data_IF_217280246840
#
_entry.id   IF_217280246840
#
_cell.length_a   1.000
_cell.length_b   1.000
_cell.length_c   1.000
_cell.angle_alpha   90.00
_cell.angle_beta   90.00
_cell.angle_gamma   90.00
#
_symmetry.space_group_name_H-M   'P 1'
#
loop_
_entity.id
_entity.type
_entity.pdbx_description
1 polymer ?
#
# COMPACT_ATOMS: atom_id res chain seq x y z
N UNK A 1 28.71 -8.08 -17.13
CA UNK A 1 29.90 -7.00 -16.11
C UNK A 1 31.18 -7.70 -16.16
N UNK A 2 32.00 -6.67 -16.94
CA UNK A 2 33.33 -7.08 -17.05
C UNK A 2 34.15 -6.72 -16.22
N UNK A 3 34.81 -8.10 -15.30
CA UNK A 3 35.06 -7.68 -14.00
C UNK A 3 36.76 -7.80 -13.48
N UNK A 4 37.87 -7.16 -15.07
CA UNK A 4 39.00 -7.03 -15.12
C UNK A 4 39.15 -5.78 -15.68
N UNK A 5 39.24 -4.84 -15.08
CA UNK A 5 40.31 -3.54 -15.30
C UNK A 5 41.15 -3.55 -13.48
N UNK A 6 42.28 -3.67 -14.23
CA UNK A 6 43.53 -3.59 -13.29
C UNK A 6 43.96 -1.68 -13.53
N UNK A 7 43.05 -1.63 -12.63
CA UNK A 7 43.19 0.14 -12.09
C UNK A 7 42.67 -0.03 -10.73
N UNK A 8 43.16 0.27 -9.52
CA UNK A 8 43.02 0.53 -7.99
C UNK A 8 42.48 2.04 -7.51
N UNK A 9 42.17 2.69 -8.97
CA UNK A 9 41.39 3.80 -8.79
C UNK A 9 39.93 3.64 -8.63
N UNK A 10 39.01 2.51 -9.07
CA UNK A 10 37.81 2.80 -9.48
C UNK A 10 36.68 1.61 -8.92
N UNK A 11 37.49 1.63 -7.55
CA UNK A 11 36.57 0.89 -6.41
C UNK A 11 35.56 0.55 -6.23
N UNK A 12 35.25 2.63 -5.67
CA UNK A 12 33.68 3.36 -6.08
C UNK A 12 32.93 3.09 -7.40
N UNK A 13 32.99 2.97 -7.94
CA UNK A 13 32.63 2.77 -9.26
C UNK A 13 31.95 1.46 -9.91
N UNK A 14 32.95 -0.16 -9.11
CA UNK A 14 32.40 -0.91 -9.48
C UNK A 14 30.78 -1.15 -8.46
N UNK A 15 31.34 -0.80 -7.11
CA UNK A 15 30.17 -0.83 -6.23
C UNK A 15 28.66 -0.22 -6.27
N UNK A 16 29.08 1.58 -7.15
CA UNK A 16 27.85 2.22 -7.47
C UNK A 16 27.32 1.23 -8.53
N UNK A 17 27.78 1.21 -9.85
CA UNK A 17 27.03 0.34 -10.44
C UNK A 17 26.56 -1.16 -10.30
N UNK A 18 26.97 -1.48 -8.91
CA UNK A 18 26.48 -3.21 -8.77
C UNK A 18 24.97 -2.59 -7.89
N UNK A 19 25.40 -1.29 -7.20
CA UNK A 19 24.17 -1.02 -6.29
C UNK A 19 23.01 -0.34 -7.88
N UNK A 20 23.48 0.43 -8.15
CA UNK A 20 22.07 0.82 -9.59
C UNK A 20 21.32 -0.69 -9.79
N UNK A 21 22.38 -1.65 -10.76
CA UNK A 21 22.05 -2.80 -11.18
C UNK A 21 21.26 -3.47 -10.41
N UNK A 22 21.63 -3.81 -8.81
CA UNK A 22 21.10 -4.17 -8.07
C UNK A 22 19.19 -3.41 -7.89
N UNK A 23 19.39 -2.40 -7.66
CA UNK A 23 18.27 -1.79 -7.56
C UNK A 23 17.24 -1.73 -8.78
N UNK A 24 17.80 -2.11 -9.84
CA UNK A 24 16.44 -2.69 -11.54
C UNK A 24 16.22 -3.91 -10.85
N UNK A 25 17.11 -4.26 -10.59
CA UNK A 25 16.79 -6.23 -10.62
C UNK A 25 16.11 -6.69 -9.65
N UNK A 26 16.23 -5.84 -8.58
CA UNK A 26 15.63 -6.40 -6.95
C UNK A 26 14.17 -6.24 -7.54
N UNK A 27 13.50 -5.23 -8.52
CA UNK A 27 12.10 -5.50 -8.92
C UNK A 27 11.48 -6.80 -9.49
N UNK A 28 10.34 -7.09 -9.09
CA UNK A 28 9.85 -8.56 -9.83
C UNK A 28 9.50 -8.43 -10.90
N UNK A 29 9.41 -7.28 -11.59
CA UNK A 29 8.81 -6.77 -12.95
C UNK A 29 10.14 -6.33 -13.67
N UNK A 30 11.03 -6.27 -13.50
CA UNK A 30 11.97 -6.40 -14.51
C UNK A 30 12.40 -7.65 -14.80
N UNK A 31 12.92 -7.53 -16.25
CA UNK A 31 13.34 -8.48 -17.04
C UNK A 31 14.54 -8.42 -17.05
N UNK A 32 15.32 -9.44 -16.88
CA UNK A 32 17.07 -9.43 -16.98
C UNK A 32 17.45 -10.28 -17.80
N UNK A 33 18.34 -9.21 -18.59
CA UNK A 33 19.24 -9.66 -19.97
C UNK A 33 19.88 -10.15 -19.19
N UNK A 34 20.78 -11.59 -19.34
CA UNK A 34 21.84 -12.17 -18.88
C UNK A 34 22.88 -12.40 -20.00
N UNK A 35 23.71 -10.86 -20.42
CA UNK A 35 24.52 -11.38 -21.32
C UNK A 35 26.17 -12.26 -21.01
N UNK A 36 26.37 -13.11 -21.71
CA UNK A 36 27.41 -14.12 -21.58
C UNK A 36 28.76 -14.61 -23.30
N UNK A 37 30.29 -13.87 -22.94
CA UNK A 37 30.72 -13.78 -24.18
C UNK A 37 30.98 -15.17 -24.16
N UNK A 38 30.76 -16.04 -25.29
CA UNK A 38 31.38 -17.58 -25.65
C UNK A 38 32.82 -17.79 -25.13
N UNK A 39 33.88 -16.98 -24.72
CA UNK A 39 34.98 -16.72 -24.72
C UNK A 39 35.71 -17.30 -23.20
N UNK A 40 34.83 -17.18 -22.51
CA UNK A 40 35.52 -17.08 -21.21
C UNK A 40 34.21 -17.78 -20.58
N UNK A 41 34.46 -18.83 -19.23
CA UNK A 41 33.62 -19.66 -18.53
C UNK A 41 32.15 -18.69 -17.83
N UNK A 42 31.30 -19.38 -17.92
CA UNK A 42 30.31 -18.43 -17.53
C UNK A 42 29.88 -18.87 -15.99
N UNK A 43 31.06 -19.19 -15.14
CA UNK A 43 30.96 -19.21 -13.60
C UNK A 43 32.38 -18.35 -13.50
N UNK A 44 32.95 -17.36 -14.29
CA UNK A 44 33.72 -16.43 -14.05
C UNK A 44 32.88 -15.37 -13.86
N UNK A 45 31.94 -15.21 -14.14
CA UNK A 45 30.97 -13.32 -15.20
C UNK A 45 30.34 -13.58 -13.95
N UNK A 46 30.71 -12.36 -13.14
CA UNK A 46 29.70 -11.92 -12.07
C UNK A 46 28.40 -11.94 -12.41
N UNK A 47 27.77 -11.51 -13.69
CA UNK A 47 26.34 -11.12 -14.00
C UNK A 47 25.19 -11.95 -14.01
N UNK A 48 26.36 -13.76 -13.85
CA UNK A 48 25.14 -14.55 -13.99
C UNK A 48 25.23 -14.98 -12.49
N UNK A 49 26.51 -14.78 -11.42
CA UNK A 49 25.86 -14.85 -10.24
C UNK A 49 24.98 -13.72 -9.42
N UNK A 50 25.02 -12.80 -9.91
CA UNK A 50 24.06 -11.53 -9.52
C UNK A 50 22.59 -12.14 -10.04
N UNK A 51 22.25 -11.99 -10.96
CA UNK A 51 21.02 -12.69 -11.86
C UNK A 51 20.15 -13.68 -11.04
N UNK A 52 21.17 -14.86 -10.69
CA UNK A 52 20.66 -15.68 -9.96
C UNK A 52 20.20 -15.42 -8.39
N UNK A 53 20.89 -14.12 -7.95
CA UNK A 53 20.36 -13.67 -6.27
C UNK A 53 18.90 -13.34 -6.41
N UNK A 54 19.21 -12.67 -7.61
CA UNK A 54 17.78 -12.27 -7.92
C UNK A 54 16.53 -12.64 -8.35
N UNK A 55 16.62 -13.48 -9.07
CA UNK A 55 16.09 -14.36 -9.92
C UNK A 55 16.51 -16.21 -10.10
N UNK A 56 16.68 -16.54 -8.60
CA UNK A 56 17.38 -18.04 -8.30
C UNK A 56 16.71 -19.25 -9.57
N UNK A 57 15.15 -18.93 -9.56
CA UNK A 57 14.57 -20.27 -10.30
C UNK A 57 14.94 -19.68 -11.80
N UNK A 58 15.45 -18.51 -12.56
CA UNK A 58 15.48 -17.95 -14.04
C UNK A 58 14.36 -17.72 -14.30
N UNK A 59 12.92 -17.45 -14.06
CA UNK A 59 11.60 -17.07 -14.31
C UNK A 59 11.56 -16.19 -15.66
N UNK A 60 12.61 -14.54 -14.88
CA UNK A 60 12.17 -13.73 -15.77
C UNK A 60 13.63 -13.26 -16.22
N UNK A 61 14.51 -14.05 -16.14
CA UNK A 61 16.44 -14.11 -16.81
C UNK A 61 15.74 -14.98 -18.55
N UNK A 62 16.40 -13.71 -18.88
CA UNK A 62 16.15 -14.31 -20.59
C UNK A 62 18.20 -14.52 -20.73
N UNK A 63 18.91 -15.49 -21.50
CA UNK A 63 20.10 -15.70 -21.43
C UNK A 63 20.41 -15.17 -22.99
N UNK A 64 21.73 -14.53 -22.61
CA UNK A 64 22.31 -13.75 -23.92
C UNK A 64 23.86 -14.53 -24.09
N UNK A 65 24.05 -15.40 -25.32
CA UNK A 65 25.69 -15.44 -25.81
C UNK A 65 25.77 -14.60 -27.14
N UNK A 66 27.09 -14.10 -26.92
CA UNK A 66 27.70 -13.69 -27.84
C UNK A 66 29.09 -13.59 -28.03
N UNK A 67 29.52 -13.34 -29.44
CA UNK A 67 30.98 -13.86 -29.56
C UNK A 67 31.16 -15.43 -30.01
N UNK A 68 29.95 -16.12 -30.43
CA UNK A 68 30.11 -17.49 -30.85
C UNK A 68 31.39 -17.81 -31.91
N UNK A 69 31.97 -16.97 -32.41
CA UNK A 69 32.61 -17.07 -32.89
C UNK A 69 34.32 -17.07 -32.38
N UNK A 70 34.23 -17.01 -31.17
CA UNK A 70 35.20 -17.01 -30.38
C UNK A 70 35.13 -18.25 -29.76
N UNK A 71 34.89 -19.22 -30.30
CA UNK A 71 34.51 -20.44 -28.71
C UNK A 71 35.81 -21.61 -29.76
N UNK A 72 36.62 -21.87 -29.04
CA UNK A 72 37.90 -23.08 -29.49
C UNK A 72 37.22 -23.96 -30.44
N UNK A 73 37.42 -24.33 -31.60
CA UNK A 73 36.92 -25.78 -32.18
C UNK A 73 37.20 -27.16 -31.12
N UNK A 74 36.45 -27.70 -31.32
CA UNK A 74 36.15 -28.64 -30.13
C UNK A 74 35.46 -28.10 -28.57
N UNK A 75 35.38 -27.12 -28.29
CA UNK A 75 34.84 -26.53 -27.56
C UNK A 75 33.34 -26.32 -26.88
N UNK A 76 32.60 -26.12 -28.12
CA UNK A 76 31.09 -26.11 -28.29
C UNK A 76 30.18 -27.20 -27.48
N UNK A 77 30.50 -27.71 -27.65
CA UNK A 77 29.55 -28.74 -26.34
C UNK A 77 28.63 -27.93 -25.28
N UNK A 78 29.67 -27.77 -24.53
CA UNK A 78 28.85 -27.15 -23.31
C UNK A 78 27.84 -25.91 -23.68
N UNK A 79 27.95 -25.37 -24.67
CA UNK A 79 27.01 -23.90 -25.43
C UNK A 79 25.82 -24.16 -25.95
N UNK A 80 25.95 -24.98 -26.90
CA UNK A 80 25.21 -26.07 -27.04
C UNK A 80 24.31 -26.52 -26.30
N UNK A 81 24.56 -26.74 -25.05
CA UNK A 81 24.30 -27.34 -23.68
C UNK A 81 22.93 -26.19 -22.65
N UNK A 82 23.58 -25.20 -23.14
CA UNK A 82 22.84 -23.90 -22.56
C UNK A 82 21.61 -23.58 -23.75
N UNK A 83 22.35 -23.81 -24.97
CA UNK A 83 20.90 -22.99 -26.05
C UNK A 83 19.60 -24.04 -25.71
N UNK A 84 20.12 -25.59 -25.83
CA UNK A 84 18.97 -26.74 -25.56
C UNK A 84 18.41 -26.50 -24.01
N UNK A 85 18.92 -25.34 -23.34
CA UNK A 85 18.51 -25.47 -21.53
C UNK A 85 18.60 -26.43 -20.98
N UNK A 86 19.46 -27.37 -21.05
CA UNK A 86 19.63 -28.61 -20.41
C UNK A 86 20.15 -28.59 -19.01
N UNK A 87 21.28 -27.68 -19.33
CA UNK A 87 22.32 -27.46 -17.56
C UNK A 87 21.13 -27.04 -16.51
N UNK A 88 21.07 -27.69 -15.52
CA UNK A 88 20.08 -27.39 -14.62
C UNK A 88 20.67 -26.67 -13.65
N UNK A 89 21.43 -25.80 -13.35
CA UNK A 89 22.23 -24.83 -12.92
C UNK A 89 21.88 -24.04 -13.34
N UNK A 90 21.56 -23.68 -15.05
CA UNK A 90 21.78 -22.54 -15.78
C UNK A 90 20.30 -22.67 -16.46
N UNK A 91 19.29 -23.34 -15.65
CA UNK A 91 18.38 -23.45 -16.71
C UNK A 91 17.64 -21.86 -16.73
N UNK A 92 16.71 -21.31 -17.53
CA UNK A 92 15.84 -19.95 -17.85
C UNK A 92 14.52 -20.58 -18.27
N UNK A 93 13.99 -19.70 -17.88
CA UNK A 93 12.51 -19.91 -18.30
C UNK A 93 12.28 -19.50 -19.65
N UNK A 94 12.83 -18.38 -20.28
CA UNK A 94 12.64 -17.91 -21.71
C UNK A 94 13.88 -18.77 -22.67
N UNK A 95 14.68 -19.66 -21.86
CA UNK A 95 15.81 -19.90 -22.68
C UNK A 95 17.55 -18.81 -22.78
N UNK A 96 17.77 -19.58 -23.48
CA UNK A 96 19.37 -18.79 -23.83
C UNK A 96 19.20 -18.59 -25.47
N UNK A 97 19.99 -17.31 -25.71
CA UNK A 97 20.05 -17.27 -27.29
C UNK A 97 21.42 -16.80 -27.60
N UNK A 98 21.66 -17.16 -28.86
CA UNK A 98 23.23 -16.70 -29.07
C UNK A 98 22.80 -16.07 -30.29
N UNK A 99 23.95 -14.84 -30.42
CA UNK A 99 24.36 -13.70 -31.42
C UNK A 99 25.70 -13.34 -31.64
N UNK A 100 25.54 -13.28 -33.01
CA UNK A 100 26.91 -12.52 -33.89
C UNK A 100 26.90 -11.34 -33.67
N UNK A 101 27.49 -10.54 -33.52
CA UNK A 101 27.40 -9.46 -33.43
C UNK A 101 28.43 -9.21 -34.17
N UNK A 102 29.05 -7.36 -35.06
CA UNK A 102 29.50 -6.95 -35.40
C UNK A 102 31.13 -6.72 -34.90
N UNK A 103 32.19 -7.09 -35.30
CA UNK A 103 33.30 -6.85 -34.54
C UNK A 103 33.90 -5.25 -34.79
N UNK A 104 35.14 -5.05 -33.55
CA UNK A 104 35.34 -3.28 -33.60
C UNK A 104 35.86 -3.09 -35.25
N UNK A 105 36.71 -4.07 -36.29
CA UNK A 105 37.27 -3.37 -37.61
C UNK A 105 35.81 -3.00 -38.41
N UNK A 106 35.05 -4.07 -38.57
CA UNK A 106 33.52 -4.16 -38.99
C UNK A 106 32.56 -2.65 -38.60
N UNK A 107 33.09 -2.56 -37.37
CA UNK A 107 32.42 -0.92 -37.42
C UNK A 107 33.14 0.19 -37.47
N UNK A 108 34.61 -0.07 -38.29
CA UNK A 108 35.53 0.88 -38.01
C UNK A 108 35.52 1.10 -39.79
N UNK A 109 34.94 -0.09 -40.16
CA UNK A 109 35.01 -0.37 -41.80
C UNK A 109 33.43 0.28 -42.25
N UNK A 110 32.60 0.85 -41.34
CA UNK A 110 31.21 1.63 -41.65
C UNK A 110 29.94 0.67 -41.92
N UNK A 111 30.40 -0.68 -41.42
CA UNK A 111 29.04 -1.68 -41.57
C UNK A 111 27.70 -1.53 -41.04
N UNK A 112 26.93 -1.46 -41.97
CA UNK A 112 25.41 -0.99 -41.65
C UNK A 112 24.79 -2.28 -40.73
N UNK A 113 23.71 -1.72 -40.05
CA UNK A 113 22.81 -2.72 -39.25
C UNK A 113 22.35 -3.83 -40.33
N UNK A 114 21.61 -3.40 -41.14
CA UNK A 114 21.06 -4.50 -41.88
C UNK A 114 22.43 -5.44 -42.50
N UNK A 115 23.49 -5.29 -42.83
CA UNK A 115 24.73 -6.14 -43.09
C UNK A 115 24.67 -6.47 -41.82
N UNK A 116 25.15 -6.41 -41.06
CA UNK A 116 25.00 -7.21 -39.37
C UNK A 116 24.43 -8.08 -39.24
N UNK A 117 23.10 -7.71 -39.33
CA UNK A 117 21.99 -8.43 -39.61
C UNK A 117 21.67 -10.00 -40.48
N UNK A 118 22.47 -9.94 -41.65
CA UNK A 118 22.59 -10.76 -42.88
C UNK A 118 23.70 -11.90 -41.92
N UNK A 119 25.19 -10.69 -41.95
CA UNK A 119 25.97 -11.54 -41.57
C UNK A 119 25.71 -12.00 -40.18
N UNK A 120 24.54 -12.30 -39.27
CA UNK A 120 24.85 -12.90 -38.23
C UNK A 120 24.12 -13.99 -38.24
N UNK A 121 22.58 -14.08 -39.55
CA UNK A 121 22.43 -15.28 -39.78
C UNK A 121 22.68 -15.58 -40.70
N UNK A 122 23.94 -15.36 -41.58
CA UNK A 122 24.55 -16.33 -42.63
C UNK A 122 25.27 -17.21 -41.58
N UNK A 123 26.02 -16.38 -40.45
CA UNK A 123 26.94 -17.13 -39.62
C UNK A 123 26.62 -18.36 -39.11
N UNK A 124 24.73 -18.61 -38.69
CA UNK A 124 24.00 -19.57 -37.98
C UNK A 124 24.24 -20.39 -38.77
N UNK A 125 23.52 -20.04 -40.12
CA UNK A 125 23.20 -21.26 -40.88
C UNK A 125 24.25 -21.87 -41.81
N UNK A 126 26.15 -20.91 -41.72
CA UNK A 126 26.89 -22.02 -41.96
C UNK A 126 27.66 -22.27 -41.81
N UNK A 127 27.97 -22.03 -40.31
CA UNK A 127 28.98 -22.62 -39.38
C UNK A 127 28.32 -23.33 -38.40
N UNK A 128 29.00 -24.77 -38.09
CA UNK A 128 28.64 -25.99 -37.36
C UNK A 128 29.24 -25.83 -36.14
N UNK A 129 29.05 -25.97 -34.82
CA UNK A 129 28.17 -26.87 -34.66
C UNK A 129 26.17 -26.28 -34.87
N UNK A 130 26.22 -25.02 -35.03
CA UNK A 130 24.82 -24.10 -34.95
C UNK A 130 24.23 -24.44 -36.51
N UNK A 131 24.61 -24.45 -37.43
CA UNK A 131 24.13 -24.82 -38.81
C UNK A 131 23.07 -26.25 -38.68
N UNK A 132 23.46 -27.29 -37.40
CA UNK A 132 23.25 -28.31 -38.07
C UNK A 132 22.46 -28.38 -36.48
N UNK A 133 22.42 -27.52 -35.21
CA UNK A 133 21.40 -27.81 -34.73
C UNK A 133 19.75 -27.95 -34.77
N UNK A 134 19.09 -28.72 -34.03
CA UNK A 134 18.13 -29.40 -34.56
C UNK A 134 16.97 -28.35 -34.46
N UNK A 135 16.02 -28.14 -35.44
CA UNK A 135 14.87 -27.22 -35.96
C UNK A 135 14.15 -26.59 -34.85
N UNK A 136 13.83 -27.22 -33.54
CA UNK A 136 13.54 -26.64 -32.49
C UNK A 136 14.37 -25.25 -31.86
N UNK A 137 15.43 -25.69 -31.61
CA UNK A 137 16.55 -24.75 -31.39
C UNK A 137 16.87 -23.66 -32.23
N UNK A 138 16.69 -23.97 -33.42
CA UNK A 138 16.82 -22.35 -34.24
C UNK A 138 16.80 -21.45 -34.20
N UNK A 139 15.29 -21.43 -33.46
CA UNK A 139 14.49 -20.20 -33.08
C UNK A 139 15.52 -19.31 -31.93
N UNK A 140 16.47 -20.27 -31.65
CA UNK A 140 16.99 -19.29 -30.45
C UNK A 140 18.57 -18.44 -30.68
N UNK A 141 18.62 -19.10 -32.55
CA UNK A 141 19.89 -18.19 -33.06
C UNK A 141 19.36 -17.20 -33.51
N UNK A 142 20.33 -16.20 -33.75
CA UNK A 142 20.29 -14.95 -33.99
C UNK A 142 19.83 -13.73 -33.71
N UNK A 143 19.70 -12.57 -34.04
CA UNK A 143 19.34 -11.12 -33.83
C UNK A 143 17.64 -11.58 -33.76
N UNK A 144 17.72 -11.83 -35.07
CA UNK A 144 16.22 -11.54 -35.42
C UNK A 144 15.27 -12.35 -34.69
N UNK A 145 15.77 -13.01 -34.39
CA UNK A 145 14.72 -14.44 -33.60
C UNK A 145 14.54 -13.74 -31.69
N UNK A 146 15.95 -13.35 -31.37
CA UNK A 146 16.08 -12.62 -29.53
C UNK A 146 15.11 -11.17 -30.16
N UNK A 147 15.17 -10.26 -31.17
CA UNK A 147 14.81 -8.92 -30.91
C UNK A 147 12.95 -9.41 -31.02
N UNK A 148 12.15 -10.65 -31.74
CA UNK A 148 11.27 -10.95 -31.65
C UNK A 148 10.70 -11.77 -30.34
N UNK A 149 11.41 -12.46 -29.72
CA UNK A 149 11.23 -12.73 -28.34
C UNK A 149 11.49 -12.19 -26.99
N UNK A 150 12.01 -10.76 -27.42
CA UNK A 150 12.28 -9.57 -26.42
C UNK A 150 10.51 -8.64 -26.83
N UNK A 151 10.52 -8.48 -27.89
CA UNK A 151 9.47 -7.68 -28.66
C UNK A 151 7.97 -8.63 -27.75
N UNK A 152 8.24 -9.78 -27.66
CA UNK A 152 6.39 -10.62 -27.60
C UNK A 152 6.26 -10.78 -25.92
N UNK A 153 7.76 -10.90 -25.05
CA UNK A 153 8.26 -11.22 -23.46
C UNK A 153 7.66 -9.98 -23.14
N UNK A 154 8.29 -8.63 -23.46
CA UNK A 154 8.33 -7.59 -22.73
C UNK A 154 7.07 -6.62 -23.30
N UNK A 155 5.98 -6.93 -24.29
CA UNK A 155 4.82 -6.73 -24.59
C UNK A 155 3.96 -7.39 -23.88
N UNK A 156 3.80 -9.05 -23.40
CA UNK A 156 3.50 -9.26 -22.30
C UNK A 156 3.36 -8.89 -20.91
N UNK A 157 4.56 -8.69 -20.14
CA UNK A 157 5.15 -8.47 -19.01
C UNK A 157 4.17 -6.63 -18.95
N UNK A 158 4.24 -5.85 -20.02
CA UNK A 158 3.98 -4.40 -19.85
C UNK A 158 2.33 -4.86 -19.45
N UNK A 159 1.99 -5.43 -20.43
CA UNK A 159 -0.27 -5.63 -20.43
C UNK A 159 -0.75 -6.02 -19.27
N UNK A 160 0.10 -6.92 -18.81
CA UNK A 160 0.14 -7.83 -16.85
C UNK A 160 0.00 -6.54 -15.99
N UNK A 161 1.62 -5.90 -16.19
CA UNK A 161 1.58 -4.50 -15.07
C UNK A 161 0.57 -3.86 -14.97
N UNK A 162 0.30 -3.14 -16.57
CA UNK A 162 -0.74 -1.97 -16.41
C UNK A 162 -1.35 -1.98 -15.61
N UNK A 163 -2.95 -2.78 -15.14
CA UNK A 163 -4.06 -2.88 -14.31
C UNK A 163 -3.65 -2.13 -12.95
N UNK A 164 -2.12 -2.77 -12.27
CA UNK A 164 -1.61 -2.86 -11.03
C UNK A 164 -0.75 -1.27 -11.36
N UNK A 165 -0.14 -1.09 -11.83
CA UNK A 165 -0.09 0.12 -11.98
C UNK A 165 -1.15 1.42 -12.24
N UNK A 166 -2.16 1.22 -12.86
CA UNK A 166 -3.42 2.20 -12.17
C UNK A 166 -4.24 2.05 -11.08
N UNK A 167 -4.38 0.98 -10.49
CA UNK A 167 -4.31 0.99 -8.41
C UNK A 167 -3.45 1.26 -8.14
N UNK A 168 -1.73 1.71 -8.24
CA UNK A 168 -1.00 2.22 -7.94
C UNK A 168 -0.81 3.79 -7.73
N UNK A 169 -0.85 3.95 -9.03
CA UNK A 169 -1.90 5.70 -9.56
C UNK A 169 -2.63 6.17 -8.65
N UNK A 170 -3.91 5.30 -8.46
CA UNK A 170 -5.13 5.96 -7.68
C UNK A 170 -4.65 5.47 -6.41
N UNK A 171 -4.09 4.54 -5.84
CA UNK A 171 -3.66 4.43 -4.26
C UNK A 171 -3.36 6.06 -4.13
N UNK A 172 -1.89 6.27 -4.66
CA UNK A 172 -0.73 7.22 -4.45
C UNK A 172 -1.73 8.39 -4.34
N UNK A 173 -2.92 8.62 -5.44
CA UNK A 173 -3.71 9.97 -5.38
C UNK A 173 -4.33 10.34 -4.30
N UNK A 174 -5.07 8.74 -3.94
CA UNK A 174 -5.97 8.96 -2.77
C UNK A 174 -5.11 9.69 -1.58
N UNK A 175 -4.03 8.81 -1.49
CA UNK A 175 -3.08 9.11 -0.13
C UNK A 175 -2.70 10.33 -0.02
N UNK A 176 -2.16 11.16 -1.34
CA UNK A 176 -1.68 12.35 -1.02
C UNK A 176 -2.76 13.51 -0.83
N UNK A 177 -4.03 13.26 -1.38
CA UNK A 177 -5.15 14.18 -1.00
C UNK A 177 -5.20 13.89 0.51
N UNK A 178 -5.41 12.56 0.82
CA UNK A 178 -5.68 12.23 2.05
C UNK A 178 -4.27 13.20 3.56
N UNK A 179 -3.47 13.04 2.54
CA UNK A 179 -2.18 13.80 2.84
C UNK A 179 -2.15 15.47 3.46
N UNK A 180 -3.21 15.88 1.76
CA UNK A 180 -3.03 17.25 2.05
C UNK A 180 -3.86 18.01 2.30
N UNK A 181 -5.13 16.91 3.03
CA UNK A 181 -6.37 17.53 3.80
C UNK A 181 -5.96 17.42 5.29
N UNK A 182 -4.67 17.10 5.51
CA UNK A 182 -4.00 17.14 7.26
C UNK A 182 -3.56 18.29 7.14
N UNK A 183 -2.70 18.95 5.88
CA UNK A 183 -2.05 19.98 6.32
C UNK A 183 -2.81 21.07 6.11
N UNK A 184 -2.59 22.63 7.05
CA UNK A 184 -3.82 23.82 7.21
C UNK A 184 -3.55 23.76 6.22
N UNK A 185 -4.59 24.79 5.57
CA UNK A 185 -4.70 25.95 4.10
C UNK A 185 -3.56 26.76 4.06
N UNK A 186 -3.01 27.23 3.09
CA UNK A 186 -2.12 28.40 3.07
C UNK A 186 -3.06 30.02 3.63
N UNK A 187 -2.27 30.40 4.86
CA UNK A 187 -3.01 31.61 5.05
C UNK A 187 -3.56 32.47 4.04
N UNK A 188 -5.08 33.36 3.67
CA UNK A 188 -5.23 33.71 3.31
C UNK A 188 -4.72 35.21 2.92
N UNK A 189 -4.67 36.24 1.36
CA UNK A 189 -4.82 37.21 1.19
C UNK A 189 -5.16 38.18 2.34
N UNK A 190 -6.59 37.61 2.84
CA UNK A 190 -6.82 38.92 3.75
C UNK A 190 -7.47 37.90 5.12
N UNK A 191 -6.38 38.10 6.16
CA UNK A 191 -6.29 37.31 7.09
C UNK A 191 -7.52 37.69 8.41
N UNK A 192 -8.06 38.55 8.08
CA UNK A 192 -9.32 39.64 8.83
C UNK A 192 -10.44 38.41 8.39
N UNK A 193 -10.43 38.73 7.02
CA UNK A 193 -11.32 37.12 6.79
C UNK A 193 -11.53 36.22 7.33
N UNK A 194 -10.52 35.48 7.12
CA UNK A 194 -10.08 34.74 7.96
C UNK A 194 -10.48 34.10 9.32
N UNK A 195 -9.80 35.02 10.20
CA UNK A 195 -10.47 35.24 11.55
C UNK A 195 -11.54 35.20 11.67
N UNK A 196 -12.57 36.03 11.11
CA UNK A 196 -13.64 35.40 11.53
C UNK A 196 -14.64 34.58 10.90
N UNK A 197 -14.13 34.05 9.85
CA UNK A 197 -14.60 32.74 9.10
C UNK A 197 -14.48 31.44 10.44
N UNK A 198 -12.55 31.76 11.25
CA UNK A 198 -12.62 30.83 12.08
C UNK A 198 -13.63 30.97 13.73
N UNK A 199 -14.01 32.77 14.03
CA UNK A 199 -14.31 32.49 14.94
C UNK A 199 -16.52 32.55 15.02
N UNK A 200 -16.45 32.37 13.87
CA UNK A 200 -18.49 32.03 13.14
C UNK A 200 -18.26 30.84 13.62
N UNK A 201 -17.09 29.86 12.88
CA UNK A 201 -17.01 28.41 12.98
C UNK A 201 -17.23 27.92 13.99
N UNK A 202 -16.36 28.85 15.08
CA UNK A 202 -16.38 27.93 16.49
C UNK A 202 -17.50 28.60 17.46
N UNK A 203 -18.54 29.68 16.86
CA UNK A 203 -19.55 30.02 17.92
C UNK A 203 -20.70 28.90 17.13
N UNK A 204 -20.63 28.46 16.21
CA UNK A 204 -22.10 27.78 15.20
C UNK A 204 -22.06 26.32 16.09
N UNK A 205 -20.34 25.92 15.95
CA UNK A 205 -20.06 24.57 16.97
C UNK A 205 -20.27 24.35 18.62
N UNK A 206 -20.16 25.47 19.07
CA UNK A 206 -20.36 25.39 20.35
C UNK A 206 -22.06 26.05 20.70
N UNK A 207 -22.25 27.09 19.88
CA UNK A 207 -24.06 26.61 19.71
C UNK A 207 -24.80 25.13 19.28
N UNK A 208 -24.08 24.63 18.79
CA UNK A 208 -24.82 23.30 18.20
C UNK A 208 -24.46 22.84 19.23
N UNK A 209 -23.03 22.39 19.98
CA UNK A 209 -23.13 21.50 21.19
C UNK A 209 -23.62 21.79 22.31
N UNK A 210 -24.25 23.56 22.90
CA UNK A 210 -25.02 23.35 23.67
C UNK A 210 -26.66 23.04 23.42
N UNK A 211 -26.73 23.25 22.22
CA UNK A 211 -28.59 23.21 22.35
C UNK A 211 -28.36 22.43 21.60
N UNK A 212 -27.92 21.20 21.02
CA UNK A 212 -28.23 20.15 20.41
C UNK A 212 -28.71 20.34 19.26
N UNK A 213 -28.43 19.12 18.17
CA UNK A 213 -28.98 19.30 16.90
C UNK A 213 -30.00 18.36 16.82
N UNK A 214 -31.31 18.70 16.78
CA UNK A 214 -32.46 17.61 17.08
C UNK A 214 -32.63 16.57 15.63
N UNK A 215 -31.77 17.28 14.87
CA UNK A 215 -31.49 15.75 13.38
C UNK A 215 -30.56 14.75 13.04
N UNK A 216 -29.52 15.43 14.41
CA UNK A 216 -28.20 14.12 14.14
C UNK A 216 -28.87 13.20 15.49
N UNK A 217 -29.90 13.32 16.75
CA UNK A 217 -30.04 12.34 17.95
C UNK A 217 -29.24 12.70 18.58
N UNK A 218 -28.39 13.71 19.07
CA UNK A 218 -27.16 13.78 19.89
C UNK A 218 -27.93 14.92 21.08
N UNK A 219 -28.25 15.10 21.95
CA UNK A 219 -28.37 15.55 23.24
C UNK A 219 -27.88 16.93 23.03
N UNK A 220 -27.95 17.97 23.19
CA UNK A 220 -27.17 19.00 23.75
C UNK A 220 -26.77 19.07 25.05
N UNK A 221 -25.85 19.80 25.15
CA UNK A 221 -25.51 19.83 27.06
C UNK A 221 -26.89 20.70 28.01
N UNK A 222 -27.38 21.55 26.94
CA UNK A 222 -29.19 22.04 28.08
C UNK A 222 -29.42 20.67 28.28
N UNK A 223 -29.92 19.84 27.04
CA UNK A 223 -30.91 18.44 27.04
C UNK A 223 -30.22 17.54 28.37
N UNK A 224 -29.04 17.20 28.47
CA UNK A 224 -28.11 16.55 29.24
C UNK A 224 -28.69 16.95 31.02
N UNK A 225 -28.02 18.04 31.02
CA UNK A 225 -28.49 19.16 32.23
C UNK A 225 -30.11 18.93 33.14
N UNK A 226 -31.14 19.20 31.35
CA UNK A 226 -32.40 19.30 32.46
C UNK A 226 -32.60 17.26 32.67
N UNK A 227 -32.37 16.45 31.91
CA UNK A 227 -32.52 14.91 32.45
C UNK A 227 -31.77 14.45 33.79
N UNK A 228 -30.26 15.15 33.86
CA UNK A 228 -29.63 14.85 34.63
C UNK A 228 -30.34 15.71 36.75
N UNK A 229 -30.90 16.90 35.88
CA UNK A 229 -31.58 17.73 37.27
C UNK A 229 -33.35 16.93 37.55
N UNK A 230 -33.85 16.65 36.29
CA UNK A 230 -35.01 15.54 36.52
C UNK A 230 -34.53 14.00 37.59
N UNK A 231 -33.66 13.84 37.15
CA UNK A 231 -33.32 12.43 37.51
C UNK A 231 -32.74 12.59 39.33
N UNK A 232 -32.09 13.74 39.43
CA UNK A 232 -31.87 14.36 41.11
C UNK A 232 -33.14 14.58 41.82
N UNK A 233 -34.10 15.78 40.88
CA UNK A 233 -35.69 15.72 41.56
C UNK A 233 -36.35 15.08 42.00
N UNK A 234 -36.19 13.59 40.85
CA UNK A 234 -36.67 12.26 41.41
C UNK A 234 -36.06 11.38 42.70
N UNK A 235 -35.41 11.66 42.30
CA UNK A 235 -34.34 10.83 43.88
C UNK A 235 -34.63 12.11 45.01
N UNK A 236 -34.50 13.23 44.81
CA UNK A 236 -34.92 13.87 46.19
C UNK A 236 -36.61 13.92 46.78
N UNK A 237 -37.32 13.74 45.77
CA UNK A 237 -38.76 13.23 45.81
C UNK A 237 -38.88 12.31 46.98
N UNK A 238 -38.03 11.44 46.69
CA UNK A 238 -38.19 9.67 47.18
C UNK A 238 -37.51 9.61 48.88
N UNK A 239 -36.87 10.85 49.35
CA UNK A 239 -35.79 11.24 50.63
C UNK A 239 -37.01 12.23 51.19
N UNK A 240 -37.93 12.97 50.63
CA UNK A 240 -38.87 13.97 50.87
C UNK A 240 -39.70 13.58 52.04
N UNK A 241 -39.57 13.83 53.56
CA UNK A 241 -40.53 13.24 54.56
C UNK A 241 -41.98 13.59 54.04
N UNK A 242 -42.90 12.96 54.07
CA UNK A 242 -44.59 13.15 54.07
C UNK A 242 -44.90 13.47 55.47
N UNK A 243 -45.42 14.35 55.42
CA UNK A 243 -46.41 15.00 56.88
C UNK A 243 -47.87 14.75 56.81
N UNK A 244 -49.03 13.61 57.28
CA UNK A 244 -49.63 13.38 57.37
C UNK A 244 -51.06 14.39 58.12
N UNK A 245 -52.02 15.02 57.55
CA UNK A 245 -52.84 15.96 58.49
C UNK A 245 -53.54 15.15 59.39
N UNK A 246 -53.50 14.15 59.51
CA UNK A 246 -54.54 13.14 59.75
C UNK A 246 -53.93 12.11 61.38
N UNK A 247 -54.70 11.28 62.03
CA UNK A 247 -54.09 10.53 63.06
C UNK A 247 -53.66 9.47 61.87
N UNK A 248 -53.07 8.02 62.61
CA UNK A 248 -53.09 7.19 62.24
C UNK A 248 -53.90 6.08 61.83
N UNK A 249 -55.05 6.37 63.07
CA UNK A 249 -56.10 5.23 63.06
C UNK A 249 -57.53 6.27 62.79
N UNK A 250 -57.25 7.19 62.09
CA UNK A 250 -58.81 7.54 61.53
C UNK A 250 -58.96 7.46 59.99
N UNK A 251 -60.04 6.89 59.34
CA UNK A 251 -60.90 6.57 58.42
C UNK A 251 -61.09 8.01 57.60
N UNK A 252 -60.51 9.27 57.96
CA UNK A 252 -60.70 9.92 57.17
C UNK A 252 -60.25 10.07 56.16
N UNK A 253 -60.84 10.15 54.66
CA UNK A 253 -60.32 10.28 53.74
C UNK A 253 -59.19 10.95 52.95
N UNK A 254 -57.87 10.72 52.33
CA UNK A 254 -56.85 11.77 51.85
C UNK A 254 -57.64 12.91 51.58
N UNK A 255 -56.79 13.87 51.83
CA UNK A 255 -56.96 15.75 51.25
C UNK A 255 -57.34 15.29 49.51
N UNK A 256 -57.82 16.15 49.56
CA UNK A 256 -57.82 16.21 47.67
C UNK A 256 -56.21 16.50 47.53
N UNK A 257 -55.86 16.03 46.09
CA UNK A 257 -54.64 16.95 45.72
C UNK A 257 -54.60 18.38 45.38
N UNK A 258 -53.41 18.92 46.06
CA UNK A 258 -53.32 20.38 46.18
C UNK A 258 -53.99 21.00 44.62
N UNK A 259 -54.24 22.50 44.84
CA UNK A 259 -54.57 22.81 43.19
C UNK A 259 -53.40 23.48 42.81
N UNK A 260 -52.32 23.88 43.45
CA UNK A 260 -50.91 24.56 43.32
C UNK A 260 -49.90 23.47 42.41
N UNK A 261 -50.03 22.13 42.76
CA UNK A 261 -49.45 21.15 41.91
C UNK A 261 -49.57 21.29 40.18
N UNK A 262 -48.10 21.23 39.41
CA UNK A 262 -48.16 21.57 38.49
C UNK A 262 -48.83 20.55 37.56
N UNK A 263 -49.40 20.24 36.77
CA UNK A 263 -50.19 18.90 35.76
C UNK A 263 -49.19 18.46 35.44
N UNK A 264 -49.55 16.80 35.85
CA UNK A 264 -49.05 16.00 35.54
C UNK A 264 -47.94 15.40 36.94
N UNK A 265 -47.82 15.82 38.13
CA UNK A 265 -47.68 15.83 39.11
C UNK A 265 -48.48 15.18 40.52
N UNK A 266 -48.18 13.96 40.93
CA UNK A 266 -48.60 13.36 41.75
C UNK A 266 -48.48 13.85 43.18
N UNK A 267 -49.48 13.88 44.47
CA UNK A 267 -49.17 14.39 45.59
C UNK A 267 -48.78 13.41 46.47
N UNK A 268 -47.59 12.81 47.02
CA UNK A 268 -47.19 11.79 48.05
C UNK A 268 -48.14 11.58 49.51
N UNK A 269 -48.71 10.35 48.99
CA UNK A 269 -49.50 10.31 50.33
C UNK A 269 -48.52 9.44 51.41
N UNK A 270 -47.73 9.02 51.17
CA UNK A 270 -46.50 7.80 51.65
C UNK A 270 -45.28 8.55 50.94
N UNK A 271 -43.98 8.07 52.61
CA UNK A 271 -42.55 8.68 51.72
C UNK A 271 -42.47 7.36 51.55
N UNK A 272 -41.23 6.87 50.42
CA UNK A 272 -40.96 5.55 49.77
C UNK A 272 -39.31 5.13 50.92
N UNK A 273 -39.66 5.92 52.01
CA UNK A 273 -38.36 5.57 52.48
C UNK A 273 -38.57 5.27 54.41
N UNK A 274 -40.00 5.57 54.07
CA UNK A 274 -40.52 5.34 55.79
C UNK A 274 -40.63 6.50 56.81
N UNK A 275 -40.16 8.04 56.09
CA UNK A 275 -40.18 8.99 56.55
C UNK A 275 -41.94 10.21 56.57
N UNK A 276 -42.86 8.89 56.73
CA UNK A 276 -43.86 9.61 57.12
C UNK A 276 -44.47 9.81 58.37
N UNK A 277 -44.88 10.94 59.00
CA UNK A 277 -44.94 11.33 60.10
C UNK A 277 -46.26 12.31 60.28
N UNK A 278 -46.98 11.75 61.27
CA UNK A 278 -48.28 12.29 61.53
C UNK A 278 -48.35 13.59 62.39
N UNK A 279 -49.44 14.59 61.88
CA UNK A 279 -48.80 15.72 62.69
C UNK A 279 -48.75 15.55 63.93
N UNK A 280 -50.35 14.53 65.18
CA UNK A 280 -49.98 14.38 66.58
C UNK A 280 -48.96 13.61 66.95
N UNK A 281 -48.21 13.08 65.72
CA UNK A 281 -46.64 12.70 66.73
C UNK A 281 -45.77 13.34 66.45
N UNK A 282 -45.90 14.50 65.60
CA UNK A 282 -44.89 15.74 65.49
C UNK A 282 -45.34 16.57 66.62
N UNK A 283 -46.58 17.18 66.78
CA UNK A 283 -46.75 17.98 68.16
C UNK A 283 -46.40 17.46 69.47
N UNK A 284 -46.86 15.81 69.96
CA UNK A 284 -46.31 15.35 71.24
C UNK A 284 -44.85 16.02 71.28
N UNK A 285 -43.85 15.35 70.05
CA UNK A 285 -42.12 15.58 70.22
C UNK A 285 -42.04 17.26 70.20
N UNK A 286 -42.83 18.15 69.94
CA UNK A 286 -42.19 19.05 69.95
C UNK A 286 -42.54 20.48 71.33
N UNK A 287 -44.15 19.86 72.30
CA UNK A 287 -44.38 20.11 73.34
C UNK A 287 -43.95 18.86 74.71
N UNK A 288 -43.02 18.33 74.16
CA UNK A 288 -41.74 17.76 75.57
C UNK A 288 -40.61 18.32 75.23
#
# INVERSE_FOLDING_TARGET
>A
MIANVADDKNVGDIELVKNLVTSYISRPSCLILLTISCESDFENQGAGRLAREHDPQGLRTIGVLTKPDRIERGSETPWISMIKNESESLRLRHGWFSVKQPSARQLEDGMSWSEARELDEKYFQDTAPWSTIEDDWRKQLGCSNLINHLGETLGKVILSRLPHICDEVDRLVALNASQLDSVPHPPSLDPLAEVLQLVNSFTRDVTQHVQGDARSGRSGLVQSLVISAKAFQEDLRKITPVFQPTSKNSDAGFPDTPKFLPPGEEWPSESEKGLTYWLNDVVELAEG
#
